data_IF_514447351805
#
_entry.id   IF_514447351805
#
_cell.length_a   1.000
_cell.length_b   1.000
_cell.length_c   1.000
_cell.angle_alpha   90.00
_cell.angle_beta   90.00
_cell.angle_gamma   90.00
#
_symmetry.space_group_name_H-M   'P 1'
#
loop_
_entity.id
_entity.type
_entity.pdbx_description
1 polymer ?
#
# COMPACT_ATOMS: atom_id res chain seq x y z
N UNK A 1 1.90 4.01 11.54
CA UNK A 1 1.42 4.22 10.49
C UNK A 1 0.78 5.21 9.84
N UNK A 2 0.96 5.14 8.31
CA UNK A 2 0.55 6.46 7.16
C UNK A 2 -0.71 6.40 6.17
N UNK A 3 -1.15 7.14 5.24
CA UNK A 3 -2.12 6.81 4.56
C UNK A 3 -1.85 6.12 3.43
N UNK A 4 -0.28 5.68 3.32
CA UNK A 4 0.37 4.94 2.41
C UNK A 4 -0.12 3.28 2.66
N UNK A 5 0.34 3.42 4.44
CA UNK A 5 -0.33 2.06 4.94
C UNK A 5 -1.65 1.42 4.38
N UNK A 6 -2.84 2.30 3.91
CA UNK A 6 -3.67 1.98 3.91
C UNK A 6 -3.80 1.73 2.13
N UNK A 7 -2.76 1.63 1.23
CA UNK A 7 -2.79 1.87 -0.16
C UNK A 7 -3.29 3.20 -0.78
N UNK A 8 -3.37 4.34 -0.57
CA UNK A 8 -4.00 5.81 -0.53
C UNK A 8 -2.30 6.25 -0.89
N UNK A 9 -2.80 6.38 -2.16
CA UNK A 9 -1.22 7.53 -3.30
C UNK A 9 -1.97 8.78 -3.74
N UNK A 10 -3.36 9.42 -3.44
CA UNK A 10 -3.72 10.41 -3.61
C UNK A 10 -3.35 11.43 -2.65
N UNK A 11 -3.12 13.00 -3.18
CA UNK A 11 -2.98 14.13 -1.34
C UNK A 11 -4.14 13.75 -0.95
N UNK A 12 -4.10 13.82 0.40
CA UNK A 12 -4.47 13.53 1.14
C UNK A 12 -4.13 14.68 2.78
N UNK A 13 -5.67 14.57 3.71
CA UNK A 13 -5.37 15.36 4.68
C UNK A 13 -5.84 14.68 5.81
N UNK A 14 -5.40 14.91 7.14
CA UNK A 14 -6.41 14.00 8.05
C UNK A 14 -7.06 15.49 8.96
N UNK A 15 -8.15 15.33 8.97
CA UNK A 15 -9.19 16.65 9.28
C UNK A 15 -9.42 16.06 10.80
N UNK A 16 -9.28 17.14 12.02
CA UNK A 16 -9.46 16.93 13.37
C UNK A 16 -10.96 16.70 13.66
N UNK A 17 -11.30 15.66 14.13
CA UNK A 17 -13.24 15.82 14.23
C UNK A 17 -13.47 15.54 15.57
N UNK A 18 -12.95 14.40 16.51
CA UNK A 18 -13.91 14.32 17.57
C UNK A 18 -12.57 13.77 18.50
N UNK A 19 -12.57 14.41 19.96
CA UNK A 19 -12.00 13.99 21.00
C UNK A 19 -13.07 12.87 21.65
N UNK A 20 -12.84 11.59 21.84
CA UNK A 20 -14.06 10.87 22.62
C UNK A 20 -13.24 10.12 23.87
N UNK A 21 -13.86 10.04 25.30
CA UNK A 21 -13.40 9.29 26.46
C UNK A 21 -14.48 8.06 26.31
N UNK A 22 -14.08 7.04 26.26
CA UNK A 22 -14.49 5.53 26.45
C UNK A 22 -14.39 5.10 28.38
N UNK A 23 -15.54 4.94 29.00
CA UNK A 23 -15.04 4.49 29.99
C UNK A 23 -15.52 2.91 29.25
N UNK A 24 -16.00 2.21 31.07
CA UNK A 24 -16.13 0.94 31.33
C UNK A 24 -17.57 0.61 30.76
N UNK A 25 -17.40 -0.15 29.89
CA UNK A 25 -18.95 -0.73 29.76
C UNK A 25 -19.53 0.28 28.20
N UNK A 26 -18.60 1.00 27.78
CA UNK A 26 -18.94 1.64 26.68
C UNK A 26 -17.86 0.84 25.58
N UNK A 27 -19.05 1.28 24.11
CA UNK A 27 -19.07 0.15 22.83
C UNK A 27 -19.60 1.29 21.70
N UNK A 28 -19.35 0.46 20.61
CA UNK A 28 -19.66 0.94 19.63
C UNK A 28 -20.18 -0.08 18.65
N UNK A 29 -21.08 -0.43 18.36
CA UNK A 29 -21.92 -1.56 17.40
C UNK A 29 -21.70 -1.35 16.08
N UNK A 30 -21.47 -2.03 14.75
CA UNK A 30 -21.47 -2.74 13.63
C UNK A 30 -21.79 -1.49 13.01
N UNK A 31 -21.24 -0.64 12.22
CA UNK A 31 -21.53 -0.21 11.22
C UNK A 31 -20.27 1.00 10.40
N UNK A 32 -20.88 1.36 9.27
CA UNK A 32 -20.01 1.63 8.61
C UNK A 32 -19.79 3.55 8.19
N UNK A 33 -19.19 4.04 8.01
CA UNK A 33 -18.70 5.51 8.49
C UNK A 33 -19.67 6.13 7.71
N UNK A 34 -20.58 7.19 7.71
CA UNK A 34 -20.64 8.20 6.68
C UNK A 34 -19.95 9.57 6.93
N UNK A 35 -19.96 9.83 5.39
CA UNK A 35 -19.32 10.84 4.78
C UNK A 35 -19.59 12.10 6.03
N UNK A 36 -18.53 12.85 6.62
CA UNK A 36 -18.72 13.77 7.47
C UNK A 36 -18.45 15.21 7.10
N UNK A 37 -17.51 15.04 6.06
CA UNK A 37 -17.19 16.55 5.40
C UNK A 37 -16.46 15.85 3.74
N UNK A 38 -16.68 16.74 3.08
CA UNK A 38 -16.32 15.97 1.41
C UNK A 38 -14.89 16.16 1.42
N UNK A 39 -14.94 14.94 0.79
CA UNK A 39 -14.11 14.28 0.27
C UNK A 39 -13.25 12.88 1.50
N UNK A 40 -14.08 12.68 2.67
CA UNK A 40 -13.46 11.62 3.72
C UNK A 40 -13.87 10.29 2.76
N UNK A 41 -12.70 9.78 2.86
CA UNK A 41 -12.95 8.50 2.35
C UNK A 41 -12.41 7.34 3.76
N UNK A 42 -11.92 8.00 4.82
CA UNK A 42 -11.37 6.55 5.63
C UNK A 42 -11.45 7.63 7.38
N UNK A 43 -11.35 7.01 8.36
CA UNK A 43 -11.14 7.54 9.55
C UNK A 43 -9.88 7.09 10.25
N UNK A 44 -9.22 8.10 10.74
CA UNK A 44 -8.18 7.69 11.35
C UNK A 44 -8.46 7.70 12.85
N UNK A 45 -7.81 7.06 14.15
CA UNK A 45 -8.34 6.79 15.31
C UNK A 45 -6.86 6.51 16.59
N UNK A 46 -6.40 8.07 16.91
CA UNK A 46 -5.54 7.75 17.64
C UNK A 46 -5.82 7.71 19.31
N UNK A 47 -5.15 5.81 19.79
CA UNK A 47 -5.53 6.28 21.30
C UNK A 47 -4.22 6.53 22.21
N UNK A 48 -4.73 7.70 22.77
CA UNK A 48 -3.46 8.11 24.17
C UNK A 48 -3.41 7.24 24.93
N UNK A 49 -2.22 7.38 25.60
CA UNK A 49 -1.68 6.54 26.81
C UNK A 49 -2.78 6.70 27.48
N UNK A 50 -3.08 5.56 28.76
CA UNK A 50 -4.27 5.51 29.65
C UNK A 50 -4.46 3.98 29.55
N UNK A 51 -4.38 3.03 30.55
CA UNK A 51 -4.49 1.88 30.74
C UNK A 51 -6.10 1.61 30.50
N UNK A 52 -6.27 0.75 29.98
CA UNK A 52 -7.28 0.18 29.78
C UNK A 52 -7.53 -1.54 29.50
N UNK A 53 -8.61 -1.84 29.49
CA UNK A 53 -8.38 -3.78 28.76
C UNK A 53 -10.00 -3.69 28.24
N UNK A 54 -10.13 -4.56 26.73
CA UNK A 54 -11.09 -4.43 26.52
C UNK A 54 -11.05 -3.48 25.28
N UNK A 55 -12.38 -3.18 24.53
CA UNK A 55 -12.34 -2.01 23.68
C UNK A 55 -11.43 -2.64 22.45
N UNK A 56 -11.47 -3.81 21.81
CA UNK A 56 -10.84 -4.21 20.89
C UNK A 56 -11.74 -3.82 19.66
N UNK A 57 -11.38 -3.29 18.90
CA UNK A 57 -11.69 -3.00 17.23
C UNK A 57 -11.92 -3.90 16.34
N UNK A 58 -13.07 -4.01 15.85
CA UNK A 58 -13.46 -5.62 14.95
C UNK A 58 -13.73 -4.75 13.91
N UNK A 59 -13.03 -5.24 12.66
CA UNK A 59 -13.26 -4.51 11.46
C UNK A 59 -13.75 -5.73 10.38
N UNK A 60 -14.64 -5.37 9.63
CA UNK A 60 -14.97 -6.44 8.43
C UNK A 60 -15.08 -5.80 7.14
N UNK A 61 -15.09 -6.66 6.09
CA UNK A 61 -14.72 -6.17 4.59
C UNK A 61 -14.62 -7.31 4.14
N UNK A 62 -15.59 -7.73 2.81
CA UNK A 62 -15.64 -8.54 1.61
C UNK A 62 -15.44 -9.94 2.69
N UNK A 63 -16.07 -9.94 3.75
CA UNK A 63 -15.85 -11.55 4.12
C UNK A 63 -14.70 -11.79 5.35
N UNK A 64 -13.72 -10.87 5.01
CA UNK A 64 -12.19 -11.31 5.92
C UNK A 64 -12.78 -10.01 7.13
N UNK A 65 -12.52 -10.58 7.85
CA UNK A 65 -12.19 -9.91 9.57
C UNK A 65 -10.91 -9.30 10.14
N UNK A 66 -10.80 -8.49 10.86
CA UNK A 66 -9.57 -8.40 11.76
C UNK A 66 -10.08 -7.63 12.97
N UNK A 67 -9.00 -8.24 13.64
CA UNK A 67 -9.24 -7.36 15.22
C UNK A 67 -8.24 -6.74 15.34
N UNK A 68 -8.37 -5.66 15.87
CA UNK A 68 -7.32 -4.40 16.02
C UNK A 68 -7.52 -4.08 17.79
N UNK A 69 -6.20 -4.50 18.58
CA UNK A 69 -6.47 -4.78 20.18
C UNK A 69 -5.57 -3.22 20.35
N UNK A 70 -5.78 -2.18 21.56
CA UNK A 70 -5.27 -0.89 21.91
C UNK A 70 -4.68 -1.09 23.44
N UNK A 71 -5.37 -2.20 24.42
CA UNK A 71 -5.12 -2.62 25.51
C UNK A 71 -3.46 -3.03 26.05
N UNK A 72 -3.22 -4.12 25.37
CA UNK A 72 -1.92 -4.61 25.85
C UNK A 72 -0.47 -3.32 26.38
N UNK A 73 -0.47 -2.33 25.39
CA UNK A 73 0.54 -1.61 26.14
C UNK A 73 0.21 -0.11 26.22
N UNK A 74 -1.38 0.19 26.30
CA UNK A 74 -1.98 1.69 26.59
C UNK A 74 -1.71 2.37 27.34
N UNK A 75 -0.96 1.67 28.91
CA UNK A 75 -0.25 2.63 29.77
C UNK A 75 0.89 3.52 29.33
N UNK A 76 1.40 3.38 28.90
CA UNK A 76 2.57 4.24 28.11
C UNK A 76 2.37 4.76 26.75
N UNK A 77 2.36 3.57 26.03
CA UNK A 77 2.48 3.49 24.52
C UNK A 77 0.85 4.22 23.96
N UNK A 78 0.86 5.01 22.71
CA UNK A 78 -0.10 5.21 21.66
C UNK A 78 -0.35 4.33 20.85
N UNK A 79 -1.64 3.78 20.33
CA UNK A 79 -1.89 3.33 19.24
C UNK A 79 -2.55 3.59 18.33
N UNK A 80 -2.43 3.92 16.85
CA UNK A 80 -2.67 4.42 15.63
C UNK A 80 -3.60 3.10 15.08
N UNK A 81 -4.77 3.36 14.49
CA UNK A 81 -5.82 2.41 13.65
C UNK A 81 -5.85 3.67 12.64
N UNK A 82 -6.35 2.43 11.46
CA UNK A 82 -6.89 3.24 10.46
C UNK A 82 -7.80 2.27 9.25
N UNK A 83 -9.15 2.90 8.93
CA UNK A 83 -9.62 2.13 7.97
C UNK A 83 -10.37 2.87 6.84
N UNK A 84 -10.77 2.80 5.86
CA UNK A 84 -11.78 3.03 4.64
C UNK A 84 -13.27 3.12 5.44
N UNK A 85 -13.90 4.14 5.12
CA UNK A 85 -15.83 4.23 5.23
C UNK A 85 -16.47 3.41 4.62
N UNK A 86 -16.19 2.07 3.88
CA UNK A 86 -17.10 1.29 3.37
C UNK A 86 -16.37 -0.15 4.18
N UNK A 87 -15.35 0.12 5.13
CA UNK A 87 -14.98 -0.82 5.94
C UNK A 87 -16.42 -1.65 7.23
N UNK A 88 -16.71 -2.10 7.66
CA UNK A 88 -17.55 -2.19 8.89
C UNK A 88 -16.59 -2.27 9.81
N UNK A 89 -17.44 -1.58 10.47
CA UNK A 89 -16.27 -1.25 12.35
C UNK A 89 -17.22 -1.71 13.80
N UNK A 90 -17.04 -1.99 14.72
CA UNK A 90 -17.79 -2.32 16.06
C UNK A 90 -16.11 -2.05 16.90
N UNK A 91 -16.76 -1.51 18.05
CA UNK A 91 -15.70 -1.65 19.31
C UNK A 91 -15.93 -2.47 20.00
N UNK A 92 -15.59 -3.15 20.68
CA UNK A 92 -16.27 -4.38 21.83
C UNK A 92 -16.31 -3.41 23.15
N UNK A 93 -16.59 -3.71 24.46
CA UNK A 93 -16.65 -3.28 25.18
C UNK A 93 -15.74 -2.88 25.86
N UNK A 94 -15.20 -1.68 26.85
CA UNK A 94 -13.91 -1.75 27.36
C UNK A 94 -14.34 -2.19 29.05
N UNK A 95 -13.54 -2.84 29.56
CA UNK A 95 -14.14 -4.16 30.45
C UNK A 95 -13.45 -3.43 31.57
N UNK A 96 -12.43 -2.54 31.57
CA UNK A 96 -11.71 -1.69 32.81
C UNK A 96 -10.88 -0.89 32.37
N UNK A 97 -10.76 0.42 33.12
CA UNK A 97 -10.07 1.66 32.93
C UNK A 97 -10.75 2.21 32.00
N UNK A 98 -9.82 4.11 31.25
CA UNK A 98 -10.40 4.67 30.29
C UNK A 98 -9.27 4.66 29.13
N UNK A 99 -10.21 4.72 27.74
CA UNK A 99 -9.47 5.04 26.59
C UNK A 99 -9.32 6.63 25.56
N UNK A 100 -8.98 7.12 26.15
CA UNK A 100 -9.14 8.15 25.51
C UNK A 100 -8.53 8.55 24.06
N UNK A 101 -9.35 9.13 22.76
CA UNK A 101 -8.73 8.75 21.77
C UNK A 101 -9.63 10.03 20.52
N UNK A 102 -8.09 10.45 19.92
CA UNK A 102 -8.96 11.30 19.02
C UNK A 102 -8.88 10.85 17.76
N UNK A 103 -10.19 10.87 17.13
CA UNK A 103 -10.40 10.37 15.56
C UNK A 103 -10.65 11.59 14.85
N UNK A 104 -9.72 11.13 13.73
CA UNK A 104 -9.85 12.39 12.47
C UNK A 104 -10.51 11.58 11.10
N UNK A 105 -10.93 12.39 10.19
CA UNK A 105 -11.36 12.38 9.10
C UNK A 105 -10.13 12.30 7.92
N UNK A 106 -10.24 11.04 7.36
CA UNK A 106 -9.27 10.65 6.03
C UNK A 106 -9.88 11.47 4.85
N UNK A 107 -9.41 12.54 4.89
CA UNK A 107 -9.95 13.60 3.31
C UNK A 107 -8.86 13.53 2.47
N UNK A 108 -9.68 13.50 1.00
CA UNK A 108 -8.99 13.22 -0.42
C UNK A 108 -8.96 14.73 -0.70
N UNK A 109 -7.78 15.50 -1.06
CA UNK A 109 -7.73 16.91 -1.28
C UNK A 109 -7.53 16.92 -2.71
N UNK A 110 -7.10 16.13 -3.26
CA UNK A 110 -7.01 15.92 -4.92
C UNK A 110 -7.82 14.67 -5.51
N UNK A 111 -8.03 14.23 -6.82
CA UNK A 111 -8.32 13.10 -7.78
C UNK A 111 -9.64 13.06 -7.88
N UNK A 112 -10.00 12.41 -8.89
CA UNK A 112 -11.40 11.91 -9.03
C UNK A 112 -12.30 11.13 -8.98
N UNK A 113 -11.62 9.83 -8.24
CA UNK A 113 -12.19 8.29 -7.64
C UNK A 113 -11.97 8.28 -5.88
N UNK A 114 -13.11 8.54 -4.90
CA UNK A 114 -12.63 8.28 -3.76
C UNK A 114 -12.16 7.32 -3.40
N UNK A 115 -11.24 7.55 -2.34
CA UNK A 115 -10.67 5.72 -2.56
C UNK A 115 -11.96 4.90 -1.63
N UNK A 116 -11.70 3.75 -1.36
CA UNK A 116 -12.19 2.63 -0.85
C UNK A 116 -12.01 1.60 -0.83
N UNK A 117 -12.15 0.73 0.29
CA UNK A 117 -11.50 -1.19 0.66
C UNK A 117 -12.24 -1.56 -0.85
N UNK A 118 -13.31 -1.54 -1.37
CA UNK A 118 -13.53 -1.89 -2.45
C UNK A 118 -13.09 -1.23 -3.52
N UNK A 119 -12.67 -0.70 -4.01
CA UNK A 119 -11.69 -0.02 -4.83
C UNK A 119 -10.09 -0.97 -4.69
N UNK A 120 -9.94 -1.29 -3.64
CA UNK A 120 -8.24 -1.32 -3.25
C UNK A 120 -8.67 -3.16 -4.01
N UNK A 121 -9.51 -3.42 -3.36
CA UNK A 121 -10.04 -5.50 -3.97
C UNK A 121 -10.14 -5.14 -5.66
N UNK A 122 -11.36 -4.39 -5.91
CA UNK A 122 -11.24 -4.02 -7.46
C UNK A 122 -9.78 -4.02 -8.04
N UNK A 123 -9.06 -3.70 -7.67
CA UNK A 123 -7.47 -3.26 -8.55
C UNK A 123 -6.62 -4.35 -7.76
N UNK A 124 -6.71 -5.40 -7.01
CA UNK A 124 -5.88 -6.51 -6.71
C UNK A 124 -6.45 -7.81 -7.14
N UNK A 125 -7.92 -7.36 -7.15
CA UNK A 125 -8.50 -8.64 -8.37
C UNK A 125 -7.94 -8.36 -9.72
N UNK A 126 -7.71 -7.43 -10.45
CA UNK A 126 -7.41 -6.97 -11.74
C UNK A 126 -5.84 -6.95 -11.93
N UNK A 127 -5.35 -6.85 -10.99
CA UNK A 127 -3.66 -7.18 -10.78
C UNK A 127 -3.51 -8.83 -11.16
N UNK A 128 -4.36 -9.82 -10.20
CA UNK A 128 -4.56 -10.47 -10.36
C UNK A 128 -4.97 -11.24 -11.42
N UNK A 129 -5.63 -10.99 -12.31
CA UNK A 129 -6.66 -11.46 -13.58
C UNK A 129 -5.33 -10.99 -14.76
N UNK A 130 -4.15 -9.79 -14.35
CA UNK A 130 -3.43 -9.55 -15.79
C UNK A 130 -2.57 -10.52 -15.13
N UNK A 131 -1.85 -10.91 -14.18
CA UNK A 131 -0.77 -11.87 -14.13
C UNK A 131 -0.97 -13.32 -14.44
N UNK A 132 -2.56 -13.35 -14.24
CA UNK A 132 -2.40 -15.40 -14.68
C UNK A 132 -2.79 -14.89 -16.36
N UNK A 133 -3.10 -14.04 -17.06
CA UNK A 133 -3.18 -14.14 -18.17
C UNK A 133 -1.98 -13.43 -18.82
N UNK A 134 -0.94 -13.18 -18.57
CA UNK A 134 -0.15 -13.15 -18.62
C UNK A 134 1.27 -14.59 -18.56
N UNK A 135 0.71 -15.45 -17.68
CA UNK A 135 1.32 -16.38 -17.55
C UNK A 135 0.78 -17.52 -18.28
N UNK A 136 -0.46 -16.97 -19.13
CA UNK A 136 -1.37 -18.17 -19.87
C UNK A 136 -1.09 -18.08 -21.53
N UNK A 137 -0.67 -16.23 -21.98
CA UNK A 137 -1.40 -15.71 -23.24
C UNK A 137 0.02 -15.33 -23.45
N UNK A 138 1.19 -14.84 -22.28
CA UNK A 138 2.73 -14.35 -23.15
C UNK A 138 3.57 -15.31 -21.88
N UNK A 139 3.64 -16.75 -22.39
CA UNK A 139 4.40 -17.66 -21.64
C UNK A 139 6.17 -17.61 -22.41
N UNK A 140 6.18 -16.43 -23.67
CA UNK A 140 7.21 -16.62 -24.56
C UNK A 140 8.14 -15.01 -23.84
N UNK A 141 7.41 -14.51 -23.00
CA UNK A 141 8.12 -13.21 -22.17
C UNK A 141 8.72 -13.58 -20.44
N UNK A 142 9.81 -13.79 -20.49
CA UNK A 142 10.38 -13.98 -19.15
C UNK A 142 10.03 -13.00 -18.17
N UNK A 143 10.36 -11.53 -18.61
CA UNK A 143 9.39 -10.49 -17.55
C UNK A 143 8.94 -9.19 -18.13
N UNK A 144 8.85 -8.50 -17.25
CA UNK A 144 8.13 -7.21 -17.02
C UNK A 144 8.68 -5.83 -16.43
N UNK A 145 9.08 -4.78 -17.14
CA UNK A 145 9.92 -4.05 -16.37
C UNK A 145 8.75 -2.58 -16.57
N UNK A 146 8.82 -2.28 -15.09
CA UNK A 146 7.80 -0.83 -14.79
C UNK A 146 9.46 0.11 -14.25
N UNK A 147 9.32 0.95 -15.04
CA UNK A 147 10.57 1.91 -14.31
C UNK A 147 9.47 2.84 -13.26
N UNK A 148 10.18 2.65 -11.63
CA UNK A 148 9.64 3.55 -11.05
C UNK A 148 9.69 5.20 -10.78
N UNK A 149 8.93 6.18 -10.23
CA UNK A 149 9.09 7.12 -10.29
C UNK A 149 10.57 8.12 -9.62
N UNK A 150 10.90 7.06 -8.61
CA UNK A 150 11.97 7.74 -7.81
C UNK A 150 13.18 7.14 -8.53
N UNK A 151 14.61 7.41 -8.41
CA UNK A 151 15.89 6.62 -9.15
C UNK A 151 16.28 6.53 -7.52
N UNK A 152 16.80 5.18 -7.16
CA UNK A 152 17.32 4.66 -5.98
C UNK A 152 18.72 4.19 -6.25
N UNK A 153 19.47 3.86 -5.22
CA UNK A 153 20.53 3.81 -5.20
C UNK A 153 20.93 2.20 -5.35
N UNK A 154 22.07 1.68 -5.67
CA UNK A 154 22.23 0.34 -4.80
C UNK A 154 21.96 0.03 -3.75
N UNK A 155 22.45 1.12 -2.81
CA UNK A 155 22.71 0.77 -1.76
C UNK A 155 21.15 0.88 -0.48
N UNK A 156 20.15 1.48 -1.32
CA UNK A 156 18.79 1.81 -0.76
C UNK A 156 18.19 0.94 -1.51
N UNK A 157 17.82 0.11 -2.19
CA UNK A 157 16.97 -0.76 -3.75
C UNK A 157 17.12 -2.08 -2.86
N UNK A 158 15.68 -1.48 -1.97
CA UNK A 158 14.83 -2.66 -1.38
C UNK A 158 13.27 -2.11 -0.95
N UNK A 159 12.80 -3.29 -1.29
CA UNK A 159 11.06 -2.61 -0.99
C UNK A 159 10.44 -2.17 -0.08
N UNK A 160 11.22 -2.16 1.41
CA UNK A 160 11.44 -1.60 2.14
C UNK A 160 11.13 0.44 2.47
N UNK A 161 12.48 0.63 1.41
CA UNK A 161 13.29 1.72 0.92
C UNK A 161 12.46 2.41 -0.04
N UNK A 162 11.34 2.18 -0.51
CA UNK A 162 10.48 2.41 -1.81
C UNK A 162 9.85 3.28 -1.13
N UNK A 163 9.97 4.86 -2.14
CA UNK A 163 9.14 5.78 -1.41
C UNK A 163 7.63 5.92 -1.77
N UNK A 164 6.99 6.72 -0.89
CA UNK A 164 5.64 7.04 -1.84
C UNK A 164 4.84 6.26 -2.73
N UNK A 165 4.53 6.60 -3.86
CA UNK A 165 4.20 5.30 -5.15
C UNK A 165 4.63 4.46 -5.16
N UNK A 166 6.20 4.14 -5.26
CA UNK A 166 6.93 3.18 -5.51
C UNK A 166 6.69 2.28 -3.93
N UNK A 167 6.86 3.06 -3.20
CA UNK A 167 6.59 1.76 -1.74
C UNK A 167 5.19 1.13 -1.90
N UNK A 168 4.17 1.60 -1.83
CA UNK A 168 2.85 1.36 -2.00
C UNK A 168 2.62 0.22 -3.37
N UNK A 169 3.44 0.88 -4.78
CA UNK A 169 3.10 -0.24 -5.45
C UNK A 169 4.64 -1.87 -5.22
N UNK A 170 5.31 -1.26 -4.69
CA UNK A 170 6.05 -2.03 -4.25
C UNK A 170 5.74 -3.41 -3.73
N UNK A 171 4.74 -2.81 -2.26
CA UNK A 171 3.93 -3.43 -1.43
C UNK A 171 3.36 -4.43 -1.71
N UNK A 172 2.61 -3.75 -2.96
CA UNK A 172 1.41 -4.44 -3.87
C UNK A 172 1.39 -5.71 -4.49
N UNK A 173 2.91 -5.50 -5.27
CA UNK A 173 3.41 -6.10 -6.00
C UNK A 173 3.68 -7.53 -5.24
N UNK A 174 4.69 -7.32 -3.97
CA UNK A 174 5.48 -8.19 -3.38
C UNK A 174 4.08 -9.29 -3.05
N UNK A 175 2.65 -8.78 -2.21
CA UNK A 175 1.49 -9.53 -1.86
C UNK A 175 1.07 -10.33 -3.04
N UNK A 176 0.53 -9.61 -4.35
CA UNK A 176 0.02 -10.13 -5.63
C UNK A 176 1.04 -11.22 -6.13
N UNK A 177 1.85 -11.26 -6.14
CA UNK A 177 3.05 -11.87 -7.24
C UNK A 177 3.03 -12.61 -6.15
N UNK A 178 3.66 -12.99 -5.18
CA UNK A 178 3.80 -14.12 -4.64
C UNK A 178 2.77 -15.23 -4.33
N UNK A 179 1.90 -14.57 -4.57
CA UNK A 179 -0.04 -15.12 -4.40
C UNK A 179 0.00 -16.15 -5.94
N UNK A 180 0.55 -15.64 -6.67
CA UNK A 180 0.32 -15.79 -8.19
C UNK A 180 1.90 -16.87 -8.56
N UNK A 181 2.77 -17.17 -7.74
CA UNK A 181 3.74 -17.61 -7.91
C UNK A 181 4.32 -16.99 -9.31
N UNK A 182 4.65 -15.79 -9.24
CA UNK A 182 4.60 -14.65 -10.40
C UNK A 182 6.33 -13.71 -9.10
N UNK A 183 7.36 -14.28 -9.73
CA UNK A 183 8.81 -13.33 -9.34
C UNK A 183 8.67 -12.16 -9.45
N UNK A 184 8.80 -11.30 -8.09
CA UNK A 184 9.30 -9.64 -8.36
C UNK A 184 10.65 -9.52 -7.90
N UNK A 185 11.28 -8.69 -8.29
CA UNK A 185 12.63 -8.19 -8.72
C UNK A 185 12.83 -6.83 -8.78
N UNK A 186 13.77 -6.24 -8.38
CA UNK A 186 14.41 -4.68 -8.15
C UNK A 186 15.50 -4.42 -9.20
N UNK A 187 15.45 -3.35 -9.52
CA UNK A 187 16.91 -3.58 -10.67
C UNK A 187 16.95 -2.29 -10.75
N UNK A 188 18.76 -1.73 -11.09
CA UNK A 188 18.64 -0.37 -11.43
C UNK A 188 18.78 -0.65 -12.69
N UNK A 189 18.53 0.18 -13.78
CA UNK A 189 18.21 0.09 -15.19
C UNK A 189 18.93 1.89 -15.44
N UNK A 190 20.21 1.02 -16.82
CA UNK A 190 21.01 2.47 -17.89
C UNK A 190 19.76 1.87 -19.51
N UNK A 191 19.92 2.76 -20.05
CA UNK A 191 19.66 3.39 -21.26
C UNK A 191 20.42 3.79 -21.78
N UNK A 192 21.76 3.43 -23.10
CA UNK A 192 21.99 4.21 -23.82
C UNK A 192 21.81 4.26 -25.30
N UNK A 193 21.87 5.23 -25.39
CA UNK A 193 21.24 5.70 -26.96
C UNK A 193 22.53 5.63 -27.94
N UNK A 194 22.81 5.70 -28.95
CA UNK A 194 23.64 5.60 -29.93
C UNK A 194 23.12 6.58 -31.17
N UNK A 195 23.61 7.75 -31.35
CA UNK A 195 23.12 8.50 -32.65
C UNK A 195 24.62 8.47 -33.52
N UNK A 196 24.35 7.38 -34.58
CA UNK A 196 25.36 7.53 -35.32
C UNK A 196 25.35 8.77 -36.63
N UNK A 197 26.31 8.98 -37.13
CA UNK A 197 26.68 9.75 -37.78
C UNK A 197 26.03 9.50 -39.66
N UNK A 198 25.60 8.60 -39.57
CA UNK A 198 25.27 7.67 -40.87
C UNK A 198 24.14 7.05 -40.66
N UNK A 199 22.94 7.53 -39.90
CA UNK A 199 21.66 7.12 -39.98
C UNK A 199 21.07 5.62 -40.72
N UNK A 200 21.83 4.65 -39.61
CA UNK A 200 21.51 2.93 -39.84
C UNK A 200 22.15 2.28 -39.40
N UNK A 201 21.38 2.50 -37.77
CA UNK A 201 21.77 1.28 -36.27
C UNK A 201 21.21 2.40 -35.19
N UNK A 202 20.15 1.61 -35.34
CA UNK A 202 19.57 1.46 -33.69
C UNK A 202 19.97 0.64 -32.49
N UNK A 203 21.39 1.14 -32.40
CA UNK A 203 21.88 -0.02 -31.28
C UNK A 203 21.70 1.19 -30.05
N UNK A 204 20.47 1.27 -29.58
CA UNK A 204 20.04 1.11 -28.25
C UNK A 204 20.05 0.28 -27.64
N UNK A 205 20.53 0.12 -26.27
CA UNK A 205 21.12 -1.11 -25.35
C UNK A 205 20.85 -0.62 -24.05
N UNK A 206 19.44 -1.86 -23.18
CA UNK A 206 18.72 -1.28 -21.83
C UNK A 206 19.91 -2.04 -21.06
N UNK A 207 19.96 -1.98 -20.14
CA UNK A 207 20.95 -2.77 -19.29
C UNK A 207 20.22 -2.62 -17.88
N UNK A 208 19.42 -4.01 -17.21
CA UNK A 208 19.36 -4.21 -16.39
C UNK A 208 20.69 -4.39 -15.57
N UNK A 209 20.73 -3.82 -14.07
CA UNK A 209 21.83 -4.03 -12.93
C UNK A 209 21.88 -3.84 -11.57
N UNK A 210 22.21 -4.62 -10.87
CA UNK A 210 21.90 -4.83 -9.06
C UNK A 210 20.91 -5.12 -8.97
N UNK A 211 20.87 -6.57 -9.91
CA UNK A 211 18.83 -7.07 -9.13
C UNK A 211 18.87 -7.17 -8.44
N UNK A 212 18.03 -7.11 -7.21
CA UNK A 212 18.20 -7.53 -5.88
C UNK A 212 16.30 -8.59 -6.31
N UNK A 213 16.25 -9.28 -4.80
CA UNK A 213 14.66 -9.56 -4.24
C UNK A 213 14.32 -8.57 -3.65
N UNK A 214 13.25 -8.40 -3.13
CA UNK A 214 12.66 -7.10 -2.35
C UNK A 214 12.81 -6.97 -0.59
N UNK A 215 13.78 -7.70 -0.41
CA UNK A 215 14.82 -7.75 1.07
C UNK A 215 15.73 -6.89 0.29
N UNK A 216 16.19 -6.90 -0.94
CA UNK A 216 18.10 -6.05 -1.38
C UNK A 216 18.86 -6.78 -1.17
N UNK A 217 18.75 -8.56 -1.08
CA UNK A 217 19.55 -9.44 -1.60
C UNK A 217 19.92 -9.58 -3.18
N UNK A 218 21.23 -8.86 -3.44
CA UNK A 218 21.39 -8.71 -5.36
C UNK A 218 21.30 -10.77 -5.09
N UNK A 219 20.79 -11.02 -6.52
CA UNK A 219 20.26 -11.99 -7.82
C UNK A 219 21.58 -12.10 -8.52
N UNK A 220 21.28 -11.11 -9.07
CA UNK A 220 22.16 -10.86 -10.19
C UNK A 220 23.04 -9.60 -10.48
N UNK A 221 24.49 -9.67 -11.05
CA UNK A 221 24.77 -8.13 -11.70
C UNK A 221 24.21 -7.43 -12.72
N UNK A 222 24.27 -8.02 -13.67
CA UNK A 222 23.51 -7.21 -14.73
C UNK A 222 22.84 -7.94 -16.21
N UNK A 223 22.29 -8.06 -16.64
CA UNK A 223 21.26 -8.27 -17.57
C UNK A 223 20.86 -7.48 -18.53
N UNK A 224 21.05 -7.85 -20.21
CA UNK A 224 20.39 -6.77 -21.26
C UNK A 224 19.12 -7.23 -21.37
N UNK A 225 18.57 -6.28 -21.83
CA UNK A 225 17.38 -6.21 -22.20
C UNK A 225 16.94 -5.96 -23.83
N UNK A 226 16.19 -6.76 -24.61
CA UNK A 226 15.69 -6.59 -25.68
C UNK A 226 14.81 -5.53 -25.59
N UNK A 227 14.90 -5.09 -27.09
CA UNK A 227 13.87 -3.91 -27.74
C UNK A 227 12.13 -4.50 -27.46
N UNK A 228 12.00 -5.65 -27.22
CA UNK A 228 10.49 -6.29 -27.18
C UNK A 228 10.15 -6.84 -25.51
N UNK A 229 11.18 -6.22 -24.90
CA UNK A 229 10.55 -5.94 -23.31
C UNK A 229 10.01 -5.46 -22.82
N UNK A 230 10.15 -3.69 -23.38
CA UNK A 230 9.16 -2.73 -22.97
C UNK A 230 7.98 -2.88 -23.39
N UNK A 231 7.05 -2.42 -22.01
CA UNK A 231 5.70 -1.92 -22.48
C UNK A 231 5.90 -0.64 -22.71
N UNK A 232 5.15 -0.16 -23.40
CA UNK A 232 5.09 0.98 -23.86
C UNK A 232 4.34 2.20 -23.23
N UNK A 233 4.90 3.41 -22.83
CA UNK A 233 4.81 4.03 -21.50
C UNK A 233 3.05 4.67 -21.58
N UNK A 234 2.00 4.13 -20.70
CA UNK A 234 0.72 4.10 -20.83
C UNK A 234 0.68 5.96 -20.12
#
# INVERSE_FOLDING_TARGET
>A
MTVEDLGVQVPTSAESYKLLLYEEGAFFKAHRDTEKTPGMFGTLVICLPSEHTGGEVHLSHDGKKMVLETGPTSQFDLSTLAWYSDVQHAIQPIKSGYRPVLTYNLVQIAGVRKPTAELLDENHSRLEKLLRTWKRDFDYLDMFVHPFEHKYTEASLRASNLKDRDGALGNYLQNVCSANGVYFFLANMTHETCEDQYGDGDDDQTTLYHVTNPSGQVIRDSMYLDHETFLPKI
#
